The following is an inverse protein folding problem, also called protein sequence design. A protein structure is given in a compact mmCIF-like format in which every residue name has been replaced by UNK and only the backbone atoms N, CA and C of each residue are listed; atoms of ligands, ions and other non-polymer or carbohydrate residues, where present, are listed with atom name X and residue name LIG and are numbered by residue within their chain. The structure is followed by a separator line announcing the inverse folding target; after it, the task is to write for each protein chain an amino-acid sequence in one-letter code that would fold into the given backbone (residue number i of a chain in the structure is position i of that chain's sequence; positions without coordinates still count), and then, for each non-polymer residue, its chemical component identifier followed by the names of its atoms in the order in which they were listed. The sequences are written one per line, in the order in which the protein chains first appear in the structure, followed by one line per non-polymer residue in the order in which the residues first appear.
data_IF_361053518017
#
_entry.id   IF_361053518017
#
_cell.length_a   1.000
_cell.length_b   1.000
_cell.length_c   1.000
_cell.angle_alpha   90.00
_cell.angle_beta   90.00
_cell.angle_gamma   90.00
#
_symmetry.space_group_name_H-M   'P 1'
#
loop_
_entity.id
_entity.type
_entity.pdbx_description
1 polymer ?
#
# COMPACT_ATOMS: atom_id res chain seq x y z
N UNK A 1 35.47 -25.87 1.54
CA UNK A 1 34.89 -25.16 2.86
C UNK A 1 34.82 -23.57 2.44
N UNK A 2 36.25 -22.78 1.35
CA UNK A 2 35.81 -21.25 0.92
C UNK A 2 34.40 -20.81 0.40
N UNK A 3 34.22 -21.43 -1.14
CA UNK A 3 33.24 -21.53 -1.65
C UNK A 3 32.00 -21.52 -1.22
N UNK A 4 31.54 -22.70 -0.16
CA UNK A 4 30.32 -22.99 0.19
C UNK A 4 30.10 -21.98 1.54
N UNK A 5 31.06 -21.32 2.35
CA UNK A 5 31.05 -20.24 3.09
C UNK A 5 30.84 -19.04 1.89
N UNK A 6 31.42 -18.48 1.18
CA UNK A 6 30.80 -17.55 0.17
C UNK A 6 29.62 -17.61 -0.20
N UNK A 7 28.90 -19.08 -0.43
CA UNK A 7 27.75 -18.50 -1.28
C UNK A 7 26.76 -19.17 0.08
N UNK A 8 26.57 -19.33 1.25
CA UNK A 8 26.01 -19.12 2.49
C UNK A 8 26.17 -17.79 2.57
N UNK A 9 27.18 -16.76 2.85
CA UNK A 9 26.93 -15.37 3.15
C UNK A 9 26.23 -14.55 2.43
N UNK A 10 26.47 -14.60 0.96
CA UNK A 10 26.12 -14.40 -0.08
C UNK A 10 23.69 -14.53 -0.22
N UNK A 11 23.75 -15.63 0.03
CA UNK A 11 22.26 -15.76 0.15
C UNK A 11 21.74 -15.62 1.59
N UNK A 12 22.77 -15.38 2.58
CA UNK A 12 22.17 -14.43 3.65
C UNK A 12 22.06 -13.26 3.72
N UNK A 13 22.92 -12.26 2.93
CA UNK A 13 22.75 -10.97 2.73
C UNK A 13 21.67 -10.55 1.95
N UNK A 14 21.40 -11.89 0.65
CA UNK A 14 19.89 -11.60 -0.07
C UNK A 14 18.89 -11.87 1.00
N UNK A 15 18.88 -12.62 1.64
CA UNK A 15 17.59 -13.23 2.69
C UNK A 15 17.12 -11.95 3.70
N UNK A 16 18.42 -10.98 3.92
CA UNK A 16 18.24 -10.00 4.58
C UNK A 16 17.44 -9.16 3.84
N UNK A 17 18.24 -8.47 2.89
CA UNK A 17 18.14 -7.33 1.86
C UNK A 17 16.58 -7.94 1.44
N UNK A 18 15.96 -8.39 1.53
CA UNK A 18 14.85 -9.22 0.94
C UNK A 18 13.36 -8.89 2.25
N UNK A 19 14.11 -9.61 3.15
CA UNK A 19 13.07 -9.08 4.08
C UNK A 19 13.30 -7.72 4.55
N UNK A 20 14.16 -6.91 4.43
CA UNK A 20 14.08 -5.34 4.69
C UNK A 20 12.53 -5.11 3.95
N UNK A 21 13.33 -5.11 2.41
CA UNK A 21 12.26 -4.35 1.70
C UNK A 21 10.78 -4.74 2.35
N UNK A 22 10.33 -5.89 2.06
CA UNK A 22 8.99 -6.41 2.74
C UNK A 22 8.45 -5.77 3.97
N UNK A 23 9.62 -5.62 5.27
CA UNK A 23 8.74 -4.92 6.00
C UNK A 23 8.76 -3.37 5.89
N UNK A 24 9.72 -2.33 5.22
CA UNK A 24 9.39 -1.41 4.72
C UNK A 24 8.40 -1.19 3.65
N UNK A 25 7.82 -2.10 2.71
CA UNK A 25 6.92 -2.66 1.63
C UNK A 25 5.30 -2.06 3.33
N UNK A 26 5.09 -2.80 3.54
CA UNK A 26 4.62 -3.13 4.87
C UNK A 26 4.46 -1.43 5.74
N UNK A 27 5.12 -0.95 6.64
CA UNK A 27 5.29 0.37 7.17
C UNK A 27 5.26 0.86 6.63
N UNK A 28 5.31 1.68 5.09
CA UNK A 28 4.71 2.57 4.61
C UNK A 28 2.88 2.28 3.79
N UNK A 29 2.98 1.52 4.07
CA UNK A 29 1.17 0.80 4.16
C UNK A 29 0.48 1.41 5.31
N UNK A 30 1.47 0.50 6.72
CA UNK A 30 0.62 0.96 7.41
C UNK A 30 0.72 2.65 7.99
N UNK A 31 1.66 3.18 7.76
CA UNK A 31 1.46 4.80 8.33
C UNK A 31 0.51 5.10 7.44
N UNK A 32 0.27 5.08 5.65
CA UNK A 32 -0.61 5.47 5.04
C UNK A 32 -2.49 5.01 5.43
N UNK A 33 -2.29 3.85 6.11
CA UNK A 33 -4.03 3.52 6.91
C UNK A 33 -4.13 4.11 8.05
N UNK A 34 -2.97 4.24 8.92
CA UNK A 34 -2.57 5.19 10.35
C UNK A 34 -3.25 6.43 10.11
N UNK A 35 -2.66 7.41 9.01
CA UNK A 35 -3.31 8.77 8.51
C UNK A 35 -4.57 8.46 8.09
N UNK A 36 -5.05 7.71 7.39
CA UNK A 36 -6.72 7.51 6.80
C UNK A 36 -7.33 7.39 7.60
N UNK A 37 -7.05 6.48 8.82
CA UNK A 37 -7.96 5.86 10.18
C UNK A 37 -7.51 7.51 11.11
N UNK A 38 -7.06 7.99 11.19
CA UNK A 38 -6.89 9.30 12.05
C UNK A 38 -7.49 10.83 10.74
N UNK A 39 -8.23 10.42 9.85
CA UNK A 39 -9.06 11.56 9.03
C UNK A 39 -8.23 12.25 8.25
N UNK A 40 -6.48 12.34 8.27
CA UNK A 40 -5.53 12.74 7.68
C UNK A 40 -5.42 12.46 6.16
N UNK A 41 -6.55 12.24 5.30
CA UNK A 41 -6.28 11.68 3.79
C UNK A 41 -5.46 12.92 3.50
N UNK A 42 -4.99 14.24 3.48
CA UNK A 42 -3.68 14.97 3.17
C UNK A 42 -2.80 14.15 3.00
N UNK A 43 -2.06 13.75 4.17
CA UNK A 43 -0.87 13.67 4.73
C UNK A 43 -0.58 11.73 3.99
N UNK A 44 -1.87 11.16 3.66
CA UNK A 44 -1.79 9.33 3.11
C UNK A 44 -1.45 10.02 1.58
N UNK A 45 -1.98 11.09 1.06
CA UNK A 45 -2.36 11.14 -0.41
C UNK A 45 -0.64 11.41 -0.68
N UNK A 46 -0.02 12.04 0.41
CA UNK A 46 1.43 12.04 -0.20
C UNK A 46 2.45 11.18 -0.05
N UNK A 47 1.87 10.24 0.71
CA UNK A 47 2.84 8.67 0.22
C UNK A 47 2.42 8.42 -1.09
N UNK A 48 1.47 8.17 -2.15
CA UNK A 48 1.24 7.91 -3.41
C UNK A 48 1.98 7.96 -4.70
N UNK A 49 2.66 7.07 -5.20
CA UNK A 49 2.82 7.04 -6.39
C UNK A 49 2.47 8.31 -7.59
N UNK A 50 3.13 8.69 -7.98
CA UNK A 50 3.14 9.75 -9.27
C UNK A 50 1.56 9.83 -10.20
N UNK A 51 1.69 8.13 -10.53
CA UNK A 51 0.71 7.98 -11.49
C UNK A 51 -0.70 7.38 -10.86
N UNK A 52 -0.85 7.74 -9.26
CA UNK A 52 -1.75 7.48 -8.70
C UNK A 52 -2.42 9.48 -8.47
N UNK A 53 -0.99 10.00 -8.06
CA UNK A 53 -1.53 11.60 -7.97
C UNK A 53 -2.10 12.18 -8.99
N UNK A 54 -1.81 11.29 -10.45
CA UNK A 54 -2.36 11.63 -11.39
C UNK A 54 -3.70 11.59 -11.59
N UNK A 55 -3.96 10.50 -10.83
CA UNK A 55 -5.60 10.20 -10.88
C UNK A 55 -6.35 10.60 -9.79
N UNK A 56 -5.90 10.42 -8.78
CA UNK A 56 -6.81 11.70 -7.76
C UNK A 56 -5.80 12.65 -7.58
N UNK A 57 -6.41 13.58 -7.85
CA UNK A 57 -6.16 15.07 -7.16
C UNK A 57 -6.04 15.29 -6.05
N UNK A 58 -5.38 16.11 -5.26
CA UNK A 58 -5.21 15.80 -3.89
C UNK A 58 -6.49 16.41 -3.19
N UNK A 59 -7.48 17.80 -3.49
CA UNK A 59 -8.53 18.06 -2.86
C UNK A 59 -9.45 17.09 -3.09
N UNK A 60 -9.65 16.51 -4.38
CA UNK A 60 -10.75 15.22 -5.09
C UNK A 60 -10.78 14.08 -3.79
N UNK A 61 -9.38 13.81 -4.18
CA UNK A 61 -9.14 12.31 -3.19
C UNK A 61 -10.00 12.63 -1.62
N UNK A 62 -9.31 13.56 -0.66
CA UNK A 62 -9.56 14.34 -0.06
C UNK A 62 -11.14 14.06 0.42
N UNK A 63 -11.87 14.86 -0.26
CA UNK A 63 -13.34 14.80 -0.19
C UNK A 63 -13.74 14.00 -0.15
N UNK A 64 -13.39 12.73 -1.76
CA UNK A 64 -14.48 11.56 -1.68
C UNK A 64 -14.02 10.49 -0.82
N UNK A 65 -12.92 10.43 -0.10
CA UNK A 65 -12.40 9.39 1.02
C UNK A 65 -13.57 10.33 2.57
N UNK A 66 -13.27 11.33 2.90
CA UNK A 66 -14.10 11.43 3.84
C UNK A 66 -15.59 11.39 3.60
N UNK A 67 -16.42 11.58 2.47
CA UNK A 67 -17.83 11.41 2.25
C UNK A 67 -18.32 10.17 2.00
N UNK A 68 -17.50 9.55 1.34
CA UNK A 68 -17.97 7.38 0.85
C UNK A 68 -17.73 6.80 2.49
N UNK A 69 -16.35 7.06 2.72
CA UNK A 69 -15.83 6.21 4.22
C UNK A 69 -16.51 6.30 5.33
N UNK A 70 -16.43 7.92 5.54
CA UNK A 70 -16.96 8.57 6.88
C UNK A 70 -18.70 8.79 6.73
N UNK A 71 -18.84 9.87 5.48
CA UNK A 71 -20.63 10.44 6.27
C UNK A 71 -21.30 9.56 5.74
N UNK A 72 -21.26 8.32 4.28
CA UNK A 72 -22.16 7.52 3.82
C UNK A 72 -21.90 6.44 4.91
N UNK A 73 -21.12 5.85 5.08
CA UNK A 73 -21.29 4.52 6.11
C UNK A 73 -21.74 4.91 7.72
N UNK A 74 -21.76 6.49 7.83
CA UNK A 74 -21.77 7.25 9.45
C UNK A 74 -20.95 6.39 10.31
N UNK A 75 -19.54 6.55 9.83
CA UNK A 75 -18.25 6.10 10.98
C UNK A 75 -17.65 7.44 11.13
N UNK A 76 -16.65 7.87 11.97
CA UNK A 76 -15.71 8.77 12.79
C UNK A 76 -14.25 7.94 12.33
N UNK A 77 -14.55 6.72 11.77
CA UNK A 77 -13.07 6.19 12.04
C UNK A 77 -13.71 4.46 11.53
N UNK A 78 -12.36 3.87 11.42
CA UNK A 78 -12.36 2.68 10.75
C UNK A 78 -10.90 1.75 11.73
N UNK A 79 -11.43 0.04 11.62
CA UNK A 79 -10.11 -0.63 12.30
C UNK A 79 -9.57 -1.16 11.12
N UNK A 80 -7.99 -1.44 11.02
CA UNK A 80 -7.75 -2.30 9.87
C UNK A 80 -6.41 -3.41 10.26
N UNK A 81 -5.93 -3.81 9.72
CA UNK A 81 -5.23 -4.84 9.78
C UNK A 81 -4.25 -5.26 8.25
N UNK A 82 -3.02 -5.53 8.62
CA UNK A 82 -1.97 -6.23 6.76
C UNK A 82 -2.71 -7.87 7.66
N UNK A 83 -3.17 -8.14 6.38
CA UNK A 83 -2.89 -9.49 6.22
C UNK A 83 -1.87 -10.50 5.81
N UNK A 84 -1.27 -9.99 4.00
CA UNK A 84 -0.64 -10.52 3.49
C UNK A 84 0.56 -9.58 2.85
N UNK A 85 1.45 -10.28 2.65
CA UNK A 85 2.87 -9.73 1.71
C UNK A 85 3.24 -10.60 0.93
N UNK A 86 3.22 -10.01 -0.79
CA UNK A 86 3.71 -10.79 -1.69
C UNK A 86 4.30 -9.98 -2.61
N UNK A 87 5.68 -10.42 -2.90
CA UNK A 87 7.10 -9.43 -3.74
C UNK A 87 6.54 -10.11 -5.41
N UNK A 88 5.99 -9.58 -5.97
CA UNK A 88 5.87 -9.54 -7.70
C UNK A 88 6.75 -8.90 -8.59
N UNK A 89 7.66 -9.81 -9.33
CA UNK A 89 8.23 -9.22 -10.40
C UNK A 89 7.66 -8.42 -11.27
N UNK A 90 6.94 -8.16 -11.69
CA UNK A 90 6.05 -7.02 -12.67
C UNK A 90 4.76 -6.84 -11.59
N UNK A 91 4.10 -5.66 -11.95
CA UNK A 91 2.97 -5.52 -11.91
C UNK A 91 2.55 -3.82 -12.69
N UNK A 92 1.50 -3.78 -12.85
CA UNK A 92 1.03 -2.59 -13.45
C UNK A 92 -0.64 -1.93 -12.90
N UNK A 93 -0.25 -0.88 -12.61
CA UNK A 93 -1.21 0.06 -12.23
C UNK A 93 -3.33 0.12 -13.27
N UNK A 94 -2.67 -0.05 -14.16
CA UNK A 94 -3.72 -0.56 -15.34
C UNK A 94 -3.55 -0.98 -16.80
N UNK A 95 -4.16 -1.55 -17.35
CA UNK A 95 -3.56 -1.83 -18.71
C UNK A 95 -3.01 -1.28 -19.75
N UNK A 96 -3.03 0.19 -19.39
CA UNK A 96 -2.11 2.07 -19.87
C UNK A 96 -1.06 1.60 -19.53
N UNK A 97 -0.46 1.63 -18.45
CA UNK A 97 0.29 1.88 -17.65
C UNK A 97 1.51 0.96 -17.89
N UNK A 98 2.66 1.57 -17.91
CA UNK A 98 3.99 0.85 -18.06
C UNK A 98 4.40 -0.37 -16.70
N UNK A 99 4.44 -1.67 -16.32
CA UNK A 99 4.81 -2.16 -15.73
C UNK A 99 5.91 -1.70 -14.53
N UNK A 100 5.72 -1.61 -13.54
CA UNK A 100 6.16 -1.27 -12.22
C UNK A 100 7.42 -2.88 -12.24
N UNK A 101 8.52 -2.94 -11.42
CA UNK A 101 8.96 -4.40 -11.50
C UNK A 101 9.58 -4.28 -9.81
N UNK A 102 9.69 -5.10 -9.19
CA UNK A 102 9.66 -5.82 -8.19
C UNK A 102 9.00 -4.57 -7.11
N UNK A 103 7.64 -5.21 -7.09
CA UNK A 103 6.59 -4.54 -6.24
C UNK A 103 6.09 -5.12 -5.42
N UNK A 104 5.49 -4.94 -3.92
CA UNK A 104 5.14 -5.56 -3.17
C UNK A 104 3.66 -5.35 -2.92
N UNK A 105 2.88 -6.36 -3.11
CA UNK A 105 1.81 -6.47 -2.76
C UNK A 105 1.36 -6.42 -1.71
N UNK A 106 0.73 -6.07 -0.45
CA UNK A 106 -0.09 -5.64 0.17
C UNK A 106 -1.66 -5.75 0.57
N UNK A 107 -1.86 -6.80 1.38
CA UNK A 107 -3.46 -7.23 1.63
C UNK A 107 -4.29 -6.11 3.19
N UNK A 108 -4.78 -5.36 2.79
CA UNK A 108 -5.26 -4.59 4.30
C UNK A 108 -6.58 -4.92 4.00
N UNK A 109 -7.04 -5.20 5.43
CA UNK A 109 -8.45 -5.58 5.41
C UNK A 109 -8.88 -4.36 6.69
N UNK A 110 -9.94 -3.40 5.75
CA UNK A 110 -10.32 -2.57 6.82
C UNK A 110 -11.70 -2.77 6.97
N UNK A 111 -12.10 -2.44 8.49
CA UNK A 111 -13.26 -3.23 9.28
C UNK A 111 -14.30 -1.56 9.29
N UNK A 112 -15.26 -1.61 9.00
CA UNK A 112 -16.12 -0.36 9.25
C UNK A 112 -17.41 -0.52 10.21
N UNK A 113 -17.37 -0.13 11.51
CA UNK A 113 -18.89 -0.33 12.19
C UNK A 113 -19.77 0.57 12.00
N UNK A 114 -20.67 0.58 10.86
CA UNK A 114 -21.40 1.63 10.29
C UNK A 114 -22.52 1.26 10.47
N UNK A 115 -23.71 2.42 10.26
CA UNK A 115 -25.17 2.63 10.63
C UNK A 115 -25.62 1.08 9.80
N UNK A 116 -24.94 0.05 9.09
CA UNK A 116 -25.73 -0.57 7.94
C UNK A 116 -25.44 -1.73 8.20
N UNK A 117 -24.04 -1.97 9.15
CA UNK A 117 -24.00 -2.90 9.76
C UNK A 117 -22.26 -3.10 9.84
N UNK A 118 -21.64 -4.36 9.81
CA UNK A 118 -20.15 -4.41 10.05
C UNK A 118 -19.80 -4.78 8.89
N UNK A 119 -18.65 -4.02 7.89
CA UNK A 119 -18.43 -4.46 6.63
C UNK A 119 -16.87 -4.66 6.54
N UNK A 120 -16.08 -5.46 6.08
CA UNK A 120 -14.96 -5.53 6.14
C UNK A 120 -14.53 -5.58 4.14
N UNK A 121 -13.29 -4.50 3.72
CA UNK A 121 -13.04 -4.01 3.06
C UNK A 121 -12.17 -4.67 2.78
N UNK A 122 -11.44 -5.57 1.80
CA UNK A 122 -10.66 -6.33 1.32
C UNK A 122 -9.60 -5.73 0.25
N UNK A 123 -8.80 -4.94 0.18
CA UNK A 123 -7.61 -4.01 -0.64
C UNK A 123 -6.51 -4.39 -0.65
N UNK A 124 -6.04 -5.12 -1.87
CA UNK A 124 -4.18 -5.16 -2.58
C UNK A 124 -4.15 -3.38 -2.87
N UNK A 125 -3.00 -3.22 -2.12
CA UNK A 125 -2.31 -2.34 -1.95
C UNK A 125 -0.85 -2.49 -2.30
N UNK A 126 -0.61 -1.58 -3.89
CA UNK A 126 0.62 -1.82 -4.05
C UNK A 126 2.13 -1.13 -4.15
N UNK A 127 2.94 -1.52 -3.12
CA UNK A 127 4.15 -0.21 -2.93
C UNK A 127 5.73 -0.47 -4.22
N UNK A 128 5.85 0.26 -4.82
CA UNK A 128 7.06 0.12 -5.65
C UNK A 128 7.89 1.38 -5.09
N UNK A 129 8.97 0.85 -5.52
CA UNK A 129 10.43 1.83 -5.48
C UNK A 129 10.22 2.70 -6.90
N UNK A 130 10.66 4.38 -6.95
CA UNK A 130 10.67 5.15 -7.53
C UNK A 130 11.75 6.17 -7.25
N UNK A 131 12.62 6.26 -8.08
CA UNK A 131 14.21 6.90 -7.61
C UNK A 131 14.35 7.17 -6.16
N UNK A 132 14.50 5.86 -5.59
CA UNK A 132 15.13 5.49 -3.98
C UNK A 132 13.47 5.85 -3.35
N UNK A 133 12.76 6.38 -3.78
CA UNK A 133 11.29 6.21 -2.65
C UNK A 133 10.46 5.25 -3.16
N UNK A 134 10.23 4.79 -1.79
CA UNK A 134 8.66 3.66 -1.64
C UNK A 134 7.30 4.76 -1.84
N UNK A 135 6.10 4.15 -2.69
CA UNK A 135 5.38 4.89 -2.42
C UNK A 135 3.84 3.99 -3.40
N UNK A 136 3.03 4.62 -3.01
CA UNK A 136 1.63 3.41 -2.73
C UNK A 136 0.83 3.79 -4.22
N UNK A 137 0.16 2.17 -4.59
CA UNK A 137 -0.68 2.07 -5.73
C UNK A 137 -1.90 1.40 -5.19
N UNK A 138 -2.80 1.94 -5.65
CA UNK A 138 -4.18 1.42 -5.86
C UNK A 138 -4.08 0.64 -7.81
N UNK A 139 -5.33 -0.55 -7.53
CA UNK A 139 -4.87 -0.83 -8.85
C UNK A 139 -6.50 0.23 -9.29
N UNK A 140 -5.55 0.19 -10.98
CA UNK A 140 -7.12 1.16 -11.48
C UNK A 140 -7.50 1.12 -12.46
N UNK A 141 -9.28 0.40 -12.50
CA UNK A 141 -9.83 0.48 -13.63
C UNK A 141 -10.81 1.31 -13.66
N UNK A 142 -10.85 2.06 -15.11
CA UNK A 142 -11.42 3.16 -15.05
C UNK A 142 -13.24 2.78 -15.38
#
# INVERSE_FOLDING_TARGET
MAVLTAAAVLVAILTLFLSNERNEAKEIVDTFYRYEQAGDFGSSWELFHPLMKKKFPKDVYIQRRAHVFMQDFGVETFDYRIDEVENLSSWSMSDKDKPLHDVYRVRVIQTFHSVFGVFEIHQDVFVATEKGEKSILFPYRP
#
